data_IF_401881020125
#
_entry.id   IF_401881020125
#
_cell.length_a   1.000
_cell.length_b   1.000
_cell.length_c   1.000
_cell.angle_alpha   90.00
_cell.angle_beta   90.00
_cell.angle_gamma   90.00
#
_symmetry.space_group_name_H-M   'P 1'
#
loop_
_entity.id
_entity.type
_entity.pdbx_description
1 polymer ?
#
# COMPACT_ATOMS: atom_id res chain seq x y z
N UNK A 1 6.87 -2.22 10.06
CA UNK A 1 7.53 -1.17 9.51
C UNK A 1 6.52 0.31 9.73
N UNK A 2 6.93 1.51 9.39
CA UNK A 2 6.47 2.41 9.40
C UNK A 2 6.66 3.81 8.19
N UNK A 3 5.78 4.17 7.89
CA UNK A 3 6.24 5.70 7.08
C UNK A 3 6.50 6.61 8.05
N UNK A 4 7.01 7.85 7.41
CA UNK A 4 7.32 9.18 7.94
C UNK A 4 5.78 9.71 7.24
N UNK A 5 5.74 10.62 8.21
CA UNK A 5 4.49 11.82 7.42
C UNK A 5 5.06 12.31 5.87
N UNK A 6 6.42 12.70 5.77
CA UNK A 6 6.71 13.08 4.11
C UNK A 6 6.39 11.79 3.45
N UNK A 7 6.60 10.64 3.53
CA UNK A 7 6.17 9.42 2.95
C UNK A 7 5.00 9.32 2.66
N UNK A 8 4.15 9.23 3.65
CA UNK A 8 2.76 9.35 3.64
C UNK A 8 1.96 10.00 2.55
N UNK A 9 2.54 11.67 2.40
CA UNK A 9 2.53 12.73 1.65
C UNK A 9 2.44 12.28 0.71
N UNK A 10 3.87 12.03 -0.08
CA UNK A 10 4.29 11.53 -0.75
C UNK A 10 2.96 10.43 -1.87
N UNK A 11 2.69 9.31 -1.27
CA UNK A 11 2.16 8.11 -1.58
C UNK A 11 0.76 8.53 -1.75
N UNK A 12 0.12 9.46 -0.93
CA UNK A 12 -1.12 9.88 -1.47
C UNK A 12 -1.32 10.86 -2.30
N UNK A 13 -0.17 11.56 -2.46
CA UNK A 13 0.03 12.78 -4.12
C UNK A 13 -0.05 12.45 -5.24
N UNK A 14 0.91 10.93 -5.36
CA UNK A 14 1.17 10.09 -6.03
C UNK A 14 -0.33 9.50 -6.30
N UNK A 15 -1.21 9.15 -5.74
CA UNK A 15 -2.66 8.72 -5.98
C UNK A 15 -3.72 9.60 -6.16
N UNK A 16 -3.59 10.53 -5.81
CA UNK A 16 -4.85 11.61 -5.93
C UNK A 16 -4.69 12.64 -6.83
N UNK A 17 -3.49 13.13 -7.15
CA UNK A 17 -2.97 14.02 -8.18
C UNK A 17 -2.19 13.44 -9.28
N UNK A 18 -1.45 12.04 -9.09
CA UNK A 18 -1.14 11.94 -10.87
C UNK A 18 -2.58 10.41 -10.95
N UNK A 19 -3.51 10.80 -10.48
CA UNK A 19 -4.81 9.59 -11.00
C UNK A 19 -4.46 7.96 -10.95
N UNK A 20 -3.21 7.66 -10.34
CA UNK A 20 -2.73 6.18 -10.60
C UNK A 20 -3.67 5.14 -9.99
N UNK A 21 -4.01 4.83 -11.36
CA UNK A 21 -5.02 2.98 -10.46
C UNK A 21 -3.63 2.02 -10.62
N UNK A 22 -3.69 1.90 -9.32
CA UNK A 22 -2.74 0.54 -8.68
C UNK A 22 -3.77 -1.10 -9.12
N UNK A 23 -2.88 -1.89 -9.47
CA UNK A 23 -3.32 -3.11 -9.22
C UNK A 23 -2.73 -3.66 -8.38
N UNK A 24 -3.40 -4.57 -7.53
CA UNK A 24 -2.19 -5.40 -6.20
C UNK A 24 -1.52 -6.10 -6.88
N UNK A 25 -0.35 -6.51 -6.77
CA UNK A 25 0.38 -7.54 -6.56
C UNK A 25 1.36 -7.92 -5.33
N UNK A 26 1.71 -9.36 -5.46
CA UNK A 26 2.46 -9.59 -4.70
C UNK A 26 4.15 -9.19 -4.09
N UNK A 27 4.42 -8.56 -2.85
CA UNK A 27 5.63 -7.75 -2.60
C UNK A 27 5.04 -6.09 -2.38
N UNK A 28 3.69 -5.75 -3.31
CA UNK A 28 3.40 -4.73 -2.80
C UNK A 28 3.21 -4.14 -1.26
N UNK A 29 3.94 -2.87 -1.14
CA UNK A 29 3.17 -2.20 0.19
C UNK A 29 2.07 -1.08 -0.04
N UNK A 30 1.55 -1.27 0.61
CA UNK A 30 0.11 -0.38 0.79
C UNK A 30 -0.23 0.64 1.76
N UNK A 31 -0.56 1.93 2.14
CA UNK A 31 -1.32 2.50 3.18
C UNK A 31 -2.69 2.95 3.00
N UNK A 32 -3.28 3.16 4.04
CA UNK A 32 -4.60 3.97 4.07
C UNK A 32 -4.63 5.38 3.81
N UNK A 33 -5.67 5.92 3.89
CA UNK A 33 -6.10 7.54 3.45
C UNK A 33 -6.04 7.68 4.78
N UNK A 34 -6.11 7.05 6.05
CA UNK A 34 -6.34 7.37 7.79
C UNK A 34 -5.05 8.08 7.90
N UNK A 35 -5.40 8.60 8.78
CA UNK A 35 -4.13 9.69 9.43
C UNK A 35 -2.88 9.02 10.44
N UNK A 36 -2.81 7.39 10.49
CA UNK A 36 -1.87 6.87 11.05
C UNK A 36 -0.74 6.74 9.89
N UNK A 37 0.58 5.88 10.46
CA UNK A 37 1.70 5.71 9.70
C UNK A 37 2.03 4.45 9.15
N UNK A 38 0.64 3.26 8.97
CA UNK A 38 0.55 2.05 8.85
C UNK A 38 1.05 1.68 7.46
N UNK A 39 1.98 0.33 7.70
CA UNK A 39 2.07 0.19 6.18
C UNK A 39 1.83 -1.34 6.67
N UNK A 40 1.29 -2.01 5.11
CA UNK A 40 0.58 -3.31 5.19
C UNK A 40 1.55 -4.05 3.95
N UNK A 41 1.66 -5.08 3.59
CA UNK A 41 2.39 -5.62 2.57
C UNK A 41 0.97 -6.78 1.85
N UNK A 42 1.16 -6.72 0.48
CA UNK A 42 0.37 -7.79 -0.26
C UNK A 42 1.22 -9.07 -0.40
N UNK A 43 0.85 -9.95 0.24
CA UNK A 43 1.60 -11.11 0.18
C UNK A 43 1.28 -12.47 -1.04
N UNK A 44 -0.03 -12.46 -0.94
CA UNK A 44 -0.39 -13.20 -1.95
C UNK A 44 -1.75 -12.34 -3.35
N UNK A 45 -1.94 -12.71 -4.02
CA UNK A 45 -3.07 -12.27 -4.94
C UNK A 45 -3.52 -13.62 -5.91
N UNK A 46 -4.28 -14.47 -5.20
CA UNK A 46 -4.24 -15.24 -6.14
C UNK A 46 -6.47 -16.02 -5.92
N UNK A 47 -6.59 -16.68 -7.16
CA UNK A 47 -8.08 -17.15 -6.92
C UNK A 47 -9.10 -15.80 -6.81
N UNK A 48 -8.80 -14.42 -7.04
CA UNK A 48 -9.85 -13.56 -6.69
C UNK A 48 -9.96 -12.44 -5.72
N UNK A 49 -8.58 -13.33 -4.64
CA UNK A 49 -8.13 -12.87 -2.78
C UNK A 49 -6.91 -12.33 -3.04
N UNK A 50 -7.06 -10.73 -2.61
CA UNK A 50 -5.84 -10.78 -2.14
C UNK A 50 -5.69 -10.34 -0.57
N UNK A 51 -4.49 -11.18 -0.55
CA UNK A 51 -3.79 -11.57 0.77
C UNK A 51 -2.70 -10.55 1.17
N UNK A 52 -2.68 -10.44 2.57
CA UNK A 52 -2.06 -9.28 3.62
C UNK A 52 -1.72 -9.08 4.61
N UNK A 53 -0.35 -8.91 4.72
CA UNK A 53 0.19 -8.70 6.13
C UNK A 53 0.11 -7.47 6.65
N UNK A 54 -0.06 -7.00 8.34
CA UNK A 54 0.74 -5.69 8.55
C UNK A 54 2.26 -6.23 9.28
N UNK A 55 2.77 -4.93 8.58
CA UNK A 55 4.39 -5.24 8.61
C UNK A 55 5.15 -5.00 10.05
N UNK A 56 4.05 -4.35 11.02
CA UNK A 56 4.39 -4.51 12.39
C UNK A 56 4.08 -5.33 13.48
N UNK A 57 4.47 -5.69 14.53
CA UNK A 57 3.90 -6.82 15.30
C UNK A 57 3.10 -7.67 15.17
N UNK A 58 2.30 -8.11 13.96
CA UNK A 58 1.42 -9.54 13.65
C UNK A 58 2.19 -10.12 12.38
N UNK A 59 2.16 -11.65 12.34
CA UNK A 59 2.41 -12.63 11.42
C UNK A 59 0.93 -12.99 10.98
N UNK A 60 -0.38 -12.01 11.17
CA UNK A 60 -1.75 -12.47 10.82
C UNK A 60 -1.67 -12.01 9.62
N UNK A 61 -2.33 -13.05 8.24
CA UNK A 61 -2.80 -12.44 7.27
C UNK A 61 -4.22 -12.51 7.32
N UNK A 62 -4.58 -11.34 6.35
CA UNK A 62 -6.13 -10.92 6.06
C UNK A 62 -6.26 -11.02 4.80
N UNK A 63 -7.53 -11.64 4.23
CA UNK A 63 -8.06 -11.56 3.14
C UNK A 63 -9.09 -10.81 2.88
N UNK A 64 -9.00 -10.42 1.13
CA UNK A 64 -9.87 -9.46 0.68
C UNK A 64 -10.61 -10.04 -0.68
N UNK A 65 -11.40 -10.23 -0.98
CA UNK A 65 -11.91 -9.88 -2.52
C UNK A 65 -11.22 -8.71 -2.91
N UNK A 66 -10.91 -8.90 -4.37
CA UNK A 66 -10.18 -8.06 -5.25
C UNK A 66 -11.19 -7.07 -5.60
N UNK A 67 -12.21 -7.04 -5.86
CA UNK A 67 -13.10 -6.00 -5.63
C UNK A 67 -12.73 -5.40 -4.90
N UNK A 68 -13.47 -5.49 -3.27
CA UNK A 68 -13.32 -4.75 -1.92
C UNK A 68 -12.10 -4.18 -2.03
N UNK A 69 -11.06 -4.50 -2.48
CA UNK A 69 -9.48 -4.54 -2.13
C UNK A 69 -9.46 -2.78 -2.49
N UNK A 70 -9.79 -3.16 -4.07
CA UNK A 70 -9.50 -1.41 -4.84
C UNK A 70 -10.64 -0.98 -5.26
N UNK A 71 -12.01 -1.26 -5.33
CA UNK A 71 -13.02 -0.33 -6.01
C UNK A 71 -14.38 -0.58 -5.03
N UNK A 72 -14.48 -1.05 -3.95
CA UNK A 72 -15.66 -1.31 -3.43
C UNK A 72 -15.28 -0.49 -2.30
N UNK A 73 -16.38 -0.02 -1.49
CA UNK A 73 -16.70 -0.17 -0.13
C UNK A 73 -14.92 0.71 0.61
N UNK A 74 -14.06 -0.18 1.14
CA UNK A 74 -12.98 0.68 1.83
C UNK A 74 -11.83 0.77 1.18
N UNK A 75 -12.05 0.20 0.33
CA UNK A 75 -10.96 -0.33 -1.20
C UNK A 75 -10.12 0.96 -1.65
N UNK A 76 -11.19 1.86 -2.43
CA UNK A 76 -10.85 3.03 -2.51
C UNK A 76 -9.70 4.13 -1.38
N UNK A 77 -9.63 3.56 -0.16
CA UNK A 77 -9.01 4.29 0.98
C UNK A 77 -7.47 3.35 1.08
N UNK A 78 -7.25 2.51 0.34
CA UNK A 78 -5.95 1.73 0.00
C UNK A 78 -4.97 2.61 -0.69
N UNK A 79 -3.60 3.02 -0.28
CA UNK A 79 -2.85 3.60 -1.59
C UNK A 79 -1.68 3.06 -1.19
N UNK A 80 -1.48 2.81 -2.36
CA UNK A 80 -0.30 1.73 -2.45
C UNK A 80 0.99 2.79 -3.06
N UNK A 81 2.23 2.08 -1.95
CA UNK A 81 3.38 3.28 -2.11
C UNK A 81 4.26 2.77 -2.70
N UNK A 82 4.73 3.84 -3.84
CA UNK A 82 5.45 3.08 -5.04
C UNK A 82 6.67 3.18 -4.16
N UNK A 83 8.09 2.18 -4.87
CA UNK A 83 9.16 1.95 -4.43
C UNK A 83 10.09 2.99 -4.53
N UNK A 84 9.92 4.42 -4.71
CA UNK A 84 10.72 5.61 -4.61
C UNK A 84 10.27 6.50 -3.32
N UNK A 85 9.18 6.10 -2.86
CA UNK A 85 8.83 6.55 -1.39
C UNK A 85 9.49 6.08 -0.44
N UNK A 86 9.68 4.59 -0.41
CA UNK A 86 10.80 3.63 0.71
C UNK A 86 12.05 4.52 0.27
N UNK A 87 12.31 5.23 -0.92
CA UNK A 87 14.02 5.21 -1.30
C UNK A 87 13.86 6.47 -0.89
N UNK A 88 15.12 6.68 0.33
CA UNK A 88 15.84 7.94 0.95
C UNK A 88 15.92 9.26 -0.49
N UNK A 89 15.74 10.20 0.13
CA UNK A 89 16.04 11.47 -1.40
C UNK A 89 17.75 11.54 -1.04
N UNK A 90 18.23 10.95 -2.48
CA UNK A 90 19.59 10.58 -2.32
C UNK A 90 20.23 9.48 -3.27
N UNK A 91 19.77 8.19 -3.01
CA UNK A 91 20.26 7.11 -2.77
C UNK A 91 19.42 6.83 -4.74
N UNK A 92 20.43 7.18 -5.30
CA UNK A 92 20.56 7.09 -6.80
C UNK A 92 20.53 5.01 -6.97
N UNK A 93 19.72 4.24 -7.99
CA UNK A 93 20.11 3.09 -7.35
C UNK A 93 21.13 2.62 -8.96
N UNK A 94 22.04 2.11 -7.90
CA UNK A 94 23.36 1.19 -8.90
C UNK A 94 23.14 1.02 -10.28
#
# INVERSE_FOLDING_TARGET
MKLTPQQKLEALQHKYYQCHQWVPAAGDLYTTCRADLEVYEVVDVSGGIVRTRYTEGSDGVSEWPESEFTTVGFGPMRVWIPPWVMTAPGQVPA
#
